data_IF_956703991260
#
_entry.id   IF_956703991260
#
_cell.length_a   1.000
_cell.length_b   1.000
_cell.length_c   1.000
_cell.angle_alpha   90.00
_cell.angle_beta   90.00
_cell.angle_gamma   90.00
#
_symmetry.space_group_name_H-M   'P 1'
#
loop_
_entity.id
_entity.type
_entity.pdbx_description
1 polymer ?
#
# COMPACT_ATOMS: atom_id res chain seq x y z
N UNK A 1 -26.26 18.75 -2.85
CA UNK A 1 -24.52 18.73 -3.08
C UNK A 1 -24.48 17.08 -2.07
N UNK A 2 -24.80 15.37 -2.93
CA UNK A 2 -25.06 14.27 -2.03
C UNK A 2 -24.12 13.33 -2.40
N UNK A 3 -23.75 13.46 -3.36
CA UNK A 3 -23.39 12.23 -4.33
C UNK A 3 -21.50 12.28 -4.52
N UNK A 4 -20.35 13.36 -3.72
CA UNK A 4 -19.12 12.76 -3.87
C UNK A 4 -18.73 11.87 -2.87
N UNK A 5 -19.28 12.08 -1.47
CA UNK A 5 -18.68 10.93 -0.47
C UNK A 5 -19.18 9.24 -0.60
N UNK A 6 -19.78 9.38 -1.53
CA UNK A 6 -20.25 7.67 -1.88
C UNK A 6 -19.31 7.17 -2.70
N UNK A 7 -17.91 7.67 -3.39
CA UNK A 7 -17.66 7.20 -4.57
C UNK A 7 -15.90 7.02 -3.48
N UNK A 8 -15.75 8.37 -2.66
CA UNK A 8 -14.47 8.05 -1.94
C UNK A 8 -14.48 6.67 -0.50
N UNK A 9 -15.80 6.55 -0.78
CA UNK A 9 -16.30 5.67 0.38
C UNK A 9 -16.17 3.74 -0.50
N UNK A 10 -16.57 3.68 -1.43
CA UNK A 10 -16.22 2.73 -2.23
C UNK A 10 -14.92 2.10 -3.15
N UNK A 11 -13.82 3.78 -3.19
CA UNK A 11 -13.07 3.27 -3.10
C UNK A 11 -11.99 2.90 -1.79
N UNK A 12 -12.31 3.79 -0.80
CA UNK A 12 -11.30 2.95 0.26
C UNK A 12 -11.67 1.34 0.50
N UNK A 13 -12.96 1.02 0.39
CA UNK A 13 -13.12 -0.62 -0.28
C UNK A 13 -12.65 -1.31 -0.66
N UNK A 14 -12.19 -0.79 -2.06
CA UNK A 14 -11.34 -1.21 -2.87
C UNK A 14 -9.80 -1.08 -2.64
N UNK A 15 -9.57 -0.72 -1.53
CA UNK A 15 -8.02 -1.02 -1.13
C UNK A 15 -8.20 -2.23 -0.63
N UNK A 16 -7.44 -2.93 -1.67
CA UNK A 16 -6.59 -4.15 -1.40
C UNK A 16 -5.41 -4.07 -0.47
N UNK A 17 -5.09 -4.59 0.85
CA UNK A 17 -4.12 -4.81 1.53
C UNK A 17 -2.89 -4.18 0.72
N UNK A 18 -1.64 -3.47 0.91
CA UNK A 18 -0.42 -3.61 0.12
C UNK A 18 -0.07 -4.85 0.03
N UNK A 19 0.21 -5.15 1.12
CA UNK A 19 0.62 -6.68 1.51
C UNK A 19 -0.09 -7.76 0.50
N UNK A 20 -1.41 -7.80 -0.01
CA UNK A 20 -1.71 -8.45 -0.80
C UNK A 20 -1.50 -8.26 -2.16
N UNK A 21 -1.54 -6.54 -2.17
CA UNK A 21 -1.22 -6.44 -3.74
C UNK A 21 0.31 -6.26 -4.27
N UNK A 22 1.17 -6.53 -3.43
CA UNK A 22 2.46 -6.53 -3.41
C UNK A 22 3.02 -8.26 -3.51
N UNK A 23 2.09 -9.00 -3.27
CA UNK A 23 1.98 -10.90 -3.58
C UNK A 23 1.12 -10.84 -4.64
N UNK A 24 0.16 -10.46 -5.01
CA UNK A 24 -0.10 -10.22 -6.35
C UNK A 24 0.61 -10.26 -7.72
N UNK A 25 1.50 -9.20 -7.54
CA UNK A 25 2.06 -8.78 -8.33
C UNK A 25 3.24 -9.91 -8.76
N UNK A 26 4.04 -9.85 -7.79
CA UNK A 26 4.81 -11.23 -7.82
C UNK A 26 4.24 -12.84 -8.50
N UNK A 27 3.53 -12.78 -8.01
CA UNK A 27 2.24 -14.33 -8.40
C UNK A 27 2.12 -13.94 -9.81
N UNK A 28 1.85 -12.84 -9.94
CA UNK A 28 1.46 -12.67 -12.11
C UNK A 28 2.30 -12.30 -12.79
N UNK A 29 3.66 -12.33 -12.06
CA UNK A 29 5.18 -11.99 -13.25
C UNK A 29 5.74 -13.65 -12.93
N UNK A 30 5.04 -14.63 -12.12
CA UNK A 30 5.85 -16.29 -11.81
C UNK A 30 4.49 -16.98 -12.74
N UNK A 31 3.36 -16.44 -13.08
CA UNK A 31 2.23 -17.07 -14.33
C UNK A 31 2.94 -16.56 -15.49
N UNK A 32 3.62 -15.45 -15.80
CA UNK A 32 3.91 -15.27 -17.34
C UNK A 32 5.26 -15.93 -17.61
N UNK A 33 5.94 -15.81 -16.59
CA UNK A 33 7.13 -16.87 -16.68
C UNK A 33 6.99 -18.33 -16.95
N UNK A 34 6.02 -18.99 -16.23
CA UNK A 34 5.06 -19.71 -16.73
C UNK A 34 4.68 -20.33 -18.37
N UNK A 35 3.96 -18.98 -18.64
CA UNK A 35 3.58 -18.51 -20.19
C UNK A 35 4.71 -18.57 -20.79
N UNK A 36 5.54 -18.14 -20.61
CA UNK A 36 6.60 -18.03 -21.58
C UNK A 36 7.42 -18.97 -22.09
N UNK A 37 7.88 -19.92 -20.95
CA UNK A 37 8.16 -21.05 -20.60
C UNK A 37 8.04 -22.00 -22.15
N UNK A 38 6.46 -22.37 -21.71
CA UNK A 38 5.67 -22.88 -22.03
C UNK A 38 5.88 -22.81 -23.88
N UNK A 39 5.76 -21.93 -24.46
CA UNK A 39 5.92 -20.73 -25.65
C UNK A 39 7.36 -21.20 -26.02
N UNK A 40 8.21 -21.93 -25.34
CA UNK A 40 9.40 -21.77 -25.94
C UNK A 40 10.15 -20.23 -25.58
N UNK A 41 9.70 -19.52 -25.16
CA UNK A 41 10.03 -17.68 -25.36
C UNK A 41 11.30 -17.65 -24.19
N UNK A 42 12.63 -18.68 -24.32
CA UNK A 42 13.75 -18.31 -23.05
C UNK A 42 13.70 -16.78 -23.13
N UNK A 43 14.21 -16.10 -23.59
CA UNK A 43 14.62 -14.76 -23.74
C UNK A 43 13.38 -13.94 -23.07
N UNK A 44 12.09 -14.03 -23.14
CA UNK A 44 11.58 -13.39 -22.38
C UNK A 44 11.42 -14.15 -20.85
N UNK A 45 11.52 -15.14 -20.75
CA UNK A 45 11.61 -15.70 -19.32
C UNK A 45 12.97 -14.96 -18.66
N UNK A 46 14.03 -15.09 -19.25
CA UNK A 46 15.02 -14.25 -18.17
C UNK A 46 14.63 -13.10 -17.93
N UNK A 47 13.92 -12.16 -18.98
CA UNK A 47 13.13 -10.54 -18.48
C UNK A 47 13.00 -10.98 -17.66
N UNK A 48 11.71 -12.08 -17.38
CA UNK A 48 10.57 -11.83 -16.59
C UNK A 48 11.52 -12.42 -15.10
N UNK A 49 12.28 -12.95 -14.85
CA UNK A 49 13.39 -13.41 -14.07
C UNK A 49 13.92 -12.83 -13.06
N UNK A 50 13.94 -11.36 -14.07
CA UNK A 50 14.80 -10.76 -13.23
C UNK A 50 14.02 -9.31 -12.92
N UNK A 51 12.79 -9.29 -14.24
CA UNK A 51 11.86 -8.08 -13.22
C UNK A 51 11.13 -8.39 -11.98
N UNK A 52 10.99 -10.02 -11.95
CA UNK A 52 10.63 -10.45 -10.52
C UNK A 52 11.64 -10.12 -9.81
N UNK A 53 12.83 -10.65 -9.82
CA UNK A 53 13.72 -9.81 -8.66
C UNK A 53 13.93 -8.98 -8.26
N UNK A 54 14.11 -7.97 -9.11
CA UNK A 54 13.79 -6.39 -8.96
C UNK A 54 12.45 -6.03 -8.42
N UNK A 55 11.35 -6.06 -8.88
CA UNK A 55 10.20 -5.46 -7.75
C UNK A 55 10.23 -6.44 -6.58
N UNK A 56 10.51 -7.78 -6.18
CA UNK A 56 10.95 -8.01 -4.62
C UNK A 56 11.62 -7.57 -3.80
N UNK A 57 12.87 -6.73 -4.61
CA UNK A 57 13.90 -6.29 -3.54
C UNK A 57 12.90 -4.47 -3.67
N UNK A 58 12.55 -4.26 -4.67
CA UNK A 58 12.14 -2.92 -4.35
C UNK A 58 10.98 -3.00 -3.10
N UNK A 59 9.88 -4.25 -3.03
CA UNK A 59 8.83 -4.14 -1.92
C UNK A 59 9.74 -4.27 -0.62
N UNK A 60 10.56 -4.80 -0.60
CA UNK A 60 11.40 -4.69 0.57
C UNK A 60 11.65 -3.80 1.02
N UNK A 61 12.92 -2.91 -0.06
CA UNK A 61 13.19 -1.59 0.33
C UNK A 61 12.24 -0.48 0.79
N UNK A 62 11.05 -0.59 0.15
CA UNK A 62 9.79 0.47 0.31
C UNK A 62 9.62 -0.03 1.47
N UNK A 63 9.36 -1.32 1.97
CA UNK A 63 9.07 -1.76 3.32
C UNK A 63 9.47 -1.34 4.33
N UNK A 64 11.22 -1.42 4.31
CA UNK A 64 12.45 -1.33 5.26
C UNK A 64 12.17 0.59 5.49
N UNK A 65 12.02 1.36 4.20
CA UNK A 65 11.58 2.78 4.20
C UNK A 65 10.10 3.29 4.33
N UNK A 66 9.05 2.51 4.73
CA UNK A 66 7.75 2.75 5.40
C UNK A 66 8.25 2.54 7.31
N UNK A 67 8.83 1.70 7.49
CA UNK A 67 9.41 1.70 8.64
C UNK A 67 10.18 2.24 9.39
N UNK A 68 11.16 3.04 8.59
CA UNK A 68 12.10 4.14 9.17
C UNK A 68 11.62 5.52 9.20
N UNK A 69 10.39 5.96 8.57
CA UNK A 69 9.78 6.94 8.72
C UNK A 69 8.49 7.02 10.20
N UNK A 70 8.28 7.49 11.04
CA UNK A 70 9.03 8.64 11.68
C UNK A 70 9.68 9.05 12.94
N UNK A 71 10.70 9.21 13.58
CA UNK A 71 10.62 9.52 14.72
C UNK A 71 9.79 11.00 15.50
N UNK A 72 9.66 12.03 14.73
CA UNK A 72 9.05 13.17 14.67
C UNK A 72 7.41 12.98 14.25
N UNK A 73 6.52 11.76 14.27
CA UNK A 73 5.60 11.94 14.17
C UNK A 73 4.92 12.56 15.72
N UNK A 74 4.70 13.53 15.85
CA UNK A 74 4.07 13.65 17.44
C UNK A 74 2.27 12.95 17.15
N UNK A 75 2.01 12.04 17.57
CA UNK A 75 0.38 11.73 17.36
C UNK A 75 0.03 12.81 18.10
N UNK A 76 -0.59 14.01 17.20
CA UNK A 76 -2.01 14.78 16.75
C UNK A 76 -3.25 14.23 17.33
N UNK A 77 -3.13 13.34 17.47
CA UNK A 77 -4.40 12.10 18.32
C UNK A 77 -4.46 12.38 19.90
N UNK A 78 -3.44 12.97 20.31
CA UNK A 78 -3.71 13.25 21.48
C UNK A 78 -4.11 14.59 22.62
N UNK A 79 -4.33 15.30 21.53
CA UNK A 79 -4.72 16.62 22.27
C UNK A 79 -6.20 17.43 22.30
N UNK A 80 -6.87 16.07 21.62
CA UNK A 80 -8.91 16.59 21.87
C UNK A 80 -9.47 16.10 22.81
N UNK A 81 -8.82 16.08 23.98
CA UNK A 81 -10.10 16.08 24.69
C UNK A 81 -9.28 15.94 26.14
N UNK A 82 -9.66 17.51 26.52
CA UNK A 82 -9.84 17.70 27.88
C UNK A 82 -9.67 19.18 28.45
N UNK A 83 -9.75 20.13 27.17
CA UNK A 83 -10.25 21.50 27.46
C UNK A 83 -11.95 21.50 27.27
N UNK A 84 -12.39 22.44 28.40
CA UNK A 84 -13.92 22.79 28.37
C UNK A 84 -13.81 23.63 27.70
N UNK A 85 -14.89 24.19 26.73
CA UNK A 85 -15.04 25.21 25.79
C UNK A 85 -14.75 26.15 26.75
N UNK A 86 -14.13 27.47 26.52
CA UNK A 86 -13.98 28.16 27.92
C UNK A 86 -15.51 29.45 27.38
N UNK A 87 -16.11 29.08 28.28
CA UNK A 87 -17.42 29.32 28.53
C UNK A 87 -18.52 29.08 29.79
N UNK A 88 -18.28 27.86 30.41
CA UNK A 88 -18.80 27.39 31.42
C UNK A 88 -18.50 28.39 32.61
N UNK A 89 -18.84 29.87 33.18
CA UNK A 89 -18.96 30.12 34.36
C UNK A 89 -20.26 29.26 34.89
N UNK A 90 -19.95 28.53 36.11
CA UNK A 90 -21.00 28.18 37.26
C UNK A 90 -21.23 29.84 37.65
N UNK A 91 -22.60 29.91 37.80
CA UNK A 91 -23.18 30.77 38.58
C UNK A 91 -23.66 30.32 39.74
#
# INVERSE_FOLDING_TARGET
MRGQNRVEADLASLAIPRMASDQWMVDVLADLQEAARDRGMMAVVDQLAIATRVTKEEIVRKRNEANIRRPNEVEHTAYYYTVPPAGYRRN
#
